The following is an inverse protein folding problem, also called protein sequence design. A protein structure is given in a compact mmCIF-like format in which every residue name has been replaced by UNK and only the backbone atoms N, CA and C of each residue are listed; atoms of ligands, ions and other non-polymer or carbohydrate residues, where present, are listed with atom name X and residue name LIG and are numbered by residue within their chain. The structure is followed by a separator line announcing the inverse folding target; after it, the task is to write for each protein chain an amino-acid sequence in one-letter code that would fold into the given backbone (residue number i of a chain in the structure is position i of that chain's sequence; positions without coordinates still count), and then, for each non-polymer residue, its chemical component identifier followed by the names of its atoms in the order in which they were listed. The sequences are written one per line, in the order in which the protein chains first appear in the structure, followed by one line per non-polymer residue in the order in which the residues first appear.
data_IF_116337548907
#
_entry.id   IF_116337548907
#
_cell.length_a   1.000
_cell.length_b   1.000
_cell.length_c   1.000
_cell.angle_alpha   90.00
_cell.angle_beta   90.00
_cell.angle_gamma   90.00
#
_symmetry.space_group_name_H-M   'P 1'
#
loop_
_entity.id
_entity.type
_entity.pdbx_description
1 polymer ?
#
# COMPACT_ATOMS: atom_id res chain seq x y z
N UNK A 1 1.42 -19.57 2.50
CA UNK A 1 -0.09 -20.22 1.69
C UNK A 1 -0.04 -21.69 1.26
N UNK A 2 0.49 -22.28 0.34
CA UNK A 2 0.68 -23.91 0.30
C UNK A 2 -0.46 -24.40 1.63
N UNK A 3 0.27 -24.62 2.67
CA UNK A 3 -0.49 -25.66 3.03
C UNK A 3 -1.85 -25.37 3.53
N UNK A 4 -2.66 -24.27 3.32
CA UNK A 4 -4.17 -23.61 3.67
C UNK A 4 -4.78 -23.44 2.79
N UNK A 5 -3.81 -22.74 1.54
CA UNK A 5 -4.81 -22.29 -0.07
C UNK A 5 -4.25 -23.01 -1.08
N UNK A 6 -3.37 -23.74 -0.64
CA UNK A 6 -2.62 -24.34 -1.94
C UNK A 6 -2.03 -23.36 -3.53
N UNK A 7 -1.63 -22.67 -2.75
CA UNK A 7 -0.98 -21.86 -3.85
C UNK A 7 0.38 -21.17 -3.66
N UNK A 8 1.43 -22.13 -4.79
CA UNK A 8 2.71 -21.80 -4.84
C UNK A 8 2.99 -20.66 -4.51
N UNK A 9 4.00 -20.46 -4.07
CA UNK A 9 5.12 -18.90 -3.66
C UNK A 9 6.10 -18.70 -4.40
N UNK A 10 6.28 -17.63 -5.32
CA UNK A 10 8.05 -17.22 -6.06
C UNK A 10 8.48 -16.28 -5.26
N UNK A 11 8.90 -16.56 -4.22
CA UNK A 11 9.48 -14.75 -3.45
C UNK A 11 10.86 -14.42 -4.79
N UNK A 12 11.15 -14.22 -4.51
CA UNK A 12 12.08 -12.90 -5.17
C UNK A 12 12.51 -11.89 -4.26
N UNK A 13 13.82 -11.50 -3.46
CA UNK A 13 14.56 -10.63 -2.68
C UNK A 13 14.70 -9.30 -3.84
N UNK A 14 14.52 -8.32 -3.30
CA UNK A 14 14.72 -7.31 -4.02
C UNK A 14 15.42 -6.34 -3.13
N UNK A 15 16.62 -5.42 -3.40
CA UNK A 15 17.39 -4.67 -2.92
C UNK A 15 17.40 -3.17 -3.59
N UNK A 16 17.29 -2.43 -3.04
CA UNK A 16 18.14 -1.21 -3.37
C UNK A 16 16.98 -0.23 -4.00
N UNK A 17 16.36 -1.12 -5.39
CA UNK A 17 15.58 -0.20 -6.47
C UNK A 17 13.62 -0.64 -6.02
N UNK A 18 13.62 -0.96 -4.98
CA UNK A 18 12.11 -2.16 -4.66
C UNK A 18 11.25 -0.70 -5.00
N UNK A 19 11.27 0.32 -4.54
CA UNK A 19 10.55 1.64 -4.15
C UNK A 19 10.09 1.97 -5.86
N UNK A 20 11.20 2.19 -6.43
CA UNK A 20 11.09 2.38 -8.15
C UNK A 20 10.38 1.33 -8.68
N UNK A 21 10.29 0.28 -8.29
CA UNK A 21 9.72 -1.20 -9.47
C UNK A 21 8.26 -1.44 -8.72
N UNK A 22 8.31 -0.91 -7.94
CA UNK A 22 6.60 -0.39 -7.05
C UNK A 22 5.98 0.25 -7.58
N UNK A 23 6.63 1.60 -8.47
CA UNK A 23 6.13 2.56 -8.80
C UNK A 23 5.79 2.64 -10.10
N UNK A 24 6.34 1.47 -10.70
CA UNK A 24 6.52 1.53 -12.03
C UNK A 24 5.29 0.20 -13.07
N UNK A 25 6.15 -1.11 -12.09
CA UNK A 25 5.11 -1.90 -12.45
C UNK A 25 5.17 -3.04 -10.77
N UNK A 26 4.26 -2.82 -9.97
CA UNK A 26 3.94 -3.75 -9.04
C UNK A 26 4.46 -5.14 -9.22
N UNK A 27 4.79 -6.02 -8.67
CA UNK A 27 4.31 -7.26 -8.49
C UNK A 27 3.10 -7.38 -7.55
N UNK A 28 2.21 -8.59 -8.16
CA UNK A 28 0.93 -9.41 -7.38
C UNK A 28 1.00 -8.91 -5.69
N UNK A 29 2.36 -9.45 -5.53
CA UNK A 29 2.63 -9.75 -4.17
C UNK A 29 3.47 -8.72 -3.60
N UNK A 30 3.77 -7.92 -2.74
CA UNK A 30 4.96 -7.56 -1.76
C UNK A 30 5.13 -7.39 -0.32
N UNK A 31 5.96 -7.16 -0.14
CA UNK A 31 6.17 -6.32 1.31
C UNK A 31 6.29 -5.05 1.68
N UNK A 32 5.60 -4.39 1.87
CA UNK A 32 5.60 -2.66 2.46
C UNK A 32 5.63 -2.90 3.68
N UNK A 33 6.17 -1.82 3.89
CA UNK A 33 6.38 -1.13 5.65
C UNK A 33 5.89 0.18 5.60
N UNK A 34 5.01 0.99 6.60
CA UNK A 34 5.06 2.45 6.72
C UNK A 34 5.25 2.57 7.99
N UNK A 35 6.12 3.74 8.49
CA UNK A 35 6.03 4.67 9.35
C UNK A 35 5.78 5.93 9.40
N UNK A 36 5.33 6.21 10.68
CA UNK A 36 4.50 7.33 10.61
C UNK A 36 5.47 8.51 10.46
N UNK A 37 5.43 9.86 10.00
CA UNK A 37 5.65 10.83 9.60
C UNK A 37 5.91 11.75 11.15
N UNK A 38 4.65 11.73 11.59
CA UNK A 38 4.35 12.22 12.45
C UNK A 38 3.11 11.52 13.67
N UNK A 39 2.36 11.76 15.01
CA UNK A 39 1.97 11.10 15.65
C UNK A 39 0.50 11.49 15.45
N UNK A 40 0.14 10.83 14.11
CA UNK A 40 -1.44 11.21 13.83
C UNK A 40 -1.62 10.38 13.14
N UNK A 41 -3.26 9.28 13.30
CA UNK A 41 -3.65 8.28 12.53
C UNK A 41 -3.73 8.75 10.94
N UNK A 42 -3.70 9.85 10.48
CA UNK A 42 -3.64 10.08 8.91
C UNK A 42 -2.55 10.33 8.24
N UNK A 43 -1.32 10.34 8.85
CA UNK A 43 -0.06 9.69 8.41
C UNK A 43 -0.66 7.96 7.42
N UNK A 44 -0.98 7.12 8.41
CA UNK A 44 -2.20 5.68 7.39
C UNK A 44 -2.56 5.72 6.93
N UNK A 45 -3.87 6.79 6.83
CA UNK A 45 -5.31 6.54 6.36
C UNK A 45 -5.22 7.28 4.72
N UNK A 46 -4.05 8.16 4.95
CA UNK A 46 -3.63 8.88 3.30
C UNK A 46 -3.01 8.02 2.63
N UNK A 47 -2.80 6.71 3.07
CA UNK A 47 -1.82 5.85 2.33
C UNK A 47 -3.13 5.07 1.45
N UNK A 48 -3.80 5.03 1.73
CA UNK A 48 -5.19 4.60 0.98
C UNK A 48 -6.09 4.92 0.06
N UNK A 49 -6.23 6.44 0.21
CA UNK A 49 -6.95 7.65 -0.43
C UNK A 49 -6.44 7.21 -2.07
N UNK A 50 -7.89 7.10 -3.14
CA UNK A 50 -7.16 6.99 -4.40
C UNK A 50 -6.37 7.62 -5.51
N UNK A 51 -6.65 9.15 -4.93
CA UNK A 51 -5.56 9.59 -5.56
C UNK A 51 -4.13 10.37 -4.82
N UNK A 52 -3.79 9.16 -3.12
CA UNK A 52 -2.77 9.66 -3.01
C UNK A 52 -1.36 9.28 -3.38
N UNK A 53 -0.12 10.33 -3.45
CA UNK A 53 1.06 10.11 -4.34
C UNK A 53 1.49 8.42 -3.25
N UNK A 54 1.18 8.36 -2.30
CA UNK A 54 1.96 7.08 -1.35
C UNK A 54 0.44 5.86 -1.76
N UNK A 55 -0.11 6.19 -2.42
CA UNK A 55 -1.17 4.72 -2.64
C UNK A 55 -0.22 3.92 -3.76
N UNK A 56 0.66 3.28 -3.41
CA UNK A 56 1.64 1.83 -4.15
C UNK A 56 0.83 0.77 -4.41
N UNK A 57 -0.52 0.67 -3.86
CA UNK A 57 -1.12 -0.15 -3.46
C UNK A 57 -2.03 0.05 -5.09
N UNK A 58 -2.32 0.86 -5.42
CA UNK A 58 -3.52 1.46 -6.54
C UNK A 58 -5.31 0.79 -5.95
N UNK A 59 -4.87 1.15 -5.26
CA UNK A 59 -6.49 0.72 -4.31
C UNK A 59 -7.91 1.92 -4.70
N UNK A 60 -8.58 1.49 -4.40
CA UNK A 60 -9.67 2.63 -4.84
C UNK A 60 -10.59 2.07 -4.02
N UNK A 61 -11.48 3.08 -3.20
CA UNK A 61 -12.88 2.76 -3.07
C UNK A 61 -13.25 4.21 -2.32
N UNK A 62 -14.42 4.94 -3.12
CA UNK A 62 -15.36 6.03 -3.26
C UNK A 62 -15.55 6.34 -1.80
N UNK A 63 -16.49 5.09 -0.78
CA UNK A 63 -16.83 5.29 0.33
C UNK A 63 -15.48 5.71 1.27
N UNK A 64 -14.37 4.96 1.41
CA UNK A 64 -12.93 5.43 2.36
C UNK A 64 -12.73 6.77 1.95
N UNK A 65 -12.81 7.39 0.73
CA UNK A 65 -11.88 8.72 0.01
C UNK A 65 -13.08 9.60 1.00
N UNK A 66 -14.20 9.55 1.02
CA UNK A 66 -15.41 10.26 1.11
C UNK A 66 -15.04 10.32 2.65
N UNK A 67 -15.00 9.25 3.58
CA UNK A 67 -14.84 9.37 5.36
C UNK A 67 -13.19 9.90 5.26
N UNK A 68 -12.48 9.59 4.52
CA UNK A 68 -11.17 10.20 5.30
C UNK A 68 -10.99 12.32 5.14
N UNK A 69 -11.07 12.32 3.40
CA UNK A 69 -11.50 13.56 3.10
C UNK A 69 -12.20 14.31 3.32
N UNK A 70 -13.28 13.96 4.04
CA UNK A 70 -14.62 14.95 4.50
C UNK A 70 -14.16 15.20 6.28
N UNK A 71 -13.49 14.43 6.61
CA UNK A 71 -12.92 14.74 8.33
C UNK A 71 -11.52 15.03 8.27
N UNK A 72 -10.89 16.73 7.58
CA UNK A 72 -9.69 17.03 7.49
C UNK A 72 -9.69 17.54 9.25
N UNK A 73 -9.31 17.39 9.83
CA UNK A 73 -9.58 17.96 11.19
C UNK A 73 -7.88 19.00 11.00
#
# INVERSE_FOLDING_TARGET
MEKHLNIELNLKAKSGKFFKSIRSRSPQIFRLGWGADFPDPDNFMNLFITTSGNNRLRWANQHYDQLVVKDPR
#
